data_IF_394500383298
#
_entry.id   IF_394500383298
#
_cell.length_a   1.000
_cell.length_b   1.000
_cell.length_c   1.000
_cell.angle_alpha   90.00
_cell.angle_beta   90.00
_cell.angle_gamma   90.00
#
_symmetry.space_group_name_H-M   'P 1'
#
loop_
_entity.id
_entity.type
_entity.pdbx_description
1 polymer ?
#
# COMPACT_ATOMS: atom_id res chain seq x y z
N UNK A 1 5.13 71.63 12.12
CA UNK A 1 4.90 70.59 13.86
C UNK A 1 4.62 69.50 13.08
N UNK A 2 5.83 68.26 12.84
CA UNK A 2 6.18 67.29 13.71
C UNK A 2 5.39 66.33 13.36
N UNK A 3 5.58 65.38 14.07
CA UNK A 3 6.60 64.35 14.22
C UNK A 3 7.09 63.24 13.09
N UNK A 4 7.97 62.44 12.55
CA UNK A 4 8.03 61.46 11.80
C UNK A 4 8.59 60.37 12.69
N UNK A 5 8.23 59.12 12.52
CA UNK A 5 7.94 58.38 13.39
C UNK A 5 8.81 57.23 12.38
N UNK A 6 10.25 57.42 13.16
CA UNK A 6 11.48 55.97 12.33
C UNK A 6 11.08 54.85 12.69
N UNK A 7 10.40 53.92 11.67
CA UNK A 7 9.91 52.67 12.14
C UNK A 7 11.70 51.96 12.34
N UNK A 8 12.14 51.45 13.51
CA UNK A 8 13.17 50.90 14.19
C UNK A 8 13.66 49.51 12.90
N UNK A 9 14.85 49.72 12.45
CA UNK A 9 15.25 48.71 11.66
C UNK A 9 15.44 47.42 12.16
N UNK A 10 14.74 47.12 13.63
CA UNK A 10 15.24 45.92 14.38
C UNK A 10 13.84 45.09 14.27
N UNK A 11 12.52 45.77 13.80
CA UNK A 11 11.62 45.07 13.52
C UNK A 11 11.23 43.80 12.22
N UNK A 12 12.33 44.49 11.09
CA UNK A 12 11.69 43.78 9.99
C UNK A 12 12.71 42.54 9.98
N UNK A 13 14.13 42.41 10.58
CA UNK A 13 14.37 41.51 10.83
C UNK A 13 14.07 40.02 11.42
N UNK A 14 13.02 40.33 12.44
CA UNK A 14 12.32 39.63 13.28
C UNK A 14 11.25 38.59 12.39
N UNK A 15 10.86 39.61 11.65
CA UNK A 15 9.55 39.18 10.77
C UNK A 15 10.22 38.12 9.58
N UNK A 16 11.36 38.46 8.43
CA UNK A 16 11.95 38.18 7.81
C UNK A 16 12.78 36.49 8.86
N UNK A 17 13.07 36.39 9.34
CA UNK A 17 13.85 35.30 10.60
C UNK A 17 12.88 34.56 10.96
N UNK A 18 11.11 34.67 11.06
CA UNK A 18 9.95 33.62 11.40
C UNK A 18 9.41 33.38 9.91
N UNK A 19 9.68 34.14 9.08
CA UNK A 19 9.18 33.46 7.55
C UNK A 19 10.17 32.26 7.15
N UNK A 20 11.44 32.30 7.44
CA UNK A 20 12.45 31.13 7.49
C UNK A 20 11.84 30.23 8.06
N UNK A 21 12.03 30.49 9.11
CA UNK A 21 11.47 29.09 10.30
C UNK A 21 10.51 28.27 9.87
N UNK A 22 9.50 28.91 9.26
CA UNK A 22 8.17 28.57 8.75
C UNK A 22 8.62 27.65 7.74
N UNK A 23 9.77 28.19 6.52
CA UNK A 23 9.75 26.88 5.80
C UNK A 23 10.68 25.87 5.83
N UNK A 24 11.82 26.12 7.36
CA UNK A 24 12.46 25.45 7.24
C UNK A 24 11.93 24.23 8.32
N UNK A 25 10.72 24.31 8.84
CA UNK A 25 10.13 23.54 9.64
C UNK A 25 9.25 22.62 9.00
N UNK A 26 8.59 22.99 7.71
CA UNK A 26 7.54 22.61 7.09
C UNK A 26 7.31 20.70 5.97
N UNK A 27 9.08 20.73 6.66
CA UNK A 27 9.56 19.36 5.73
C UNK A 27 8.93 17.56 6.14
N UNK A 28 7.97 17.65 7.17
CA UNK A 28 7.65 16.46 7.12
C UNK A 28 6.48 16.07 6.78
N UNK A 29 6.19 15.99 5.83
CA UNK A 29 4.79 14.53 4.58
C UNK A 29 5.97 13.73 4.96
N UNK A 30 6.06 12.61 5.91
CA UNK A 30 6.33 11.27 5.82
C UNK A 30 5.62 10.88 4.50
N UNK A 31 6.06 10.99 3.69
CA UNK A 31 6.03 9.53 2.69
C UNK A 31 5.90 8.24 3.32
N UNK A 32 5.52 8.01 4.04
CA UNK A 32 5.07 6.35 4.02
C UNK A 32 5.47 5.73 2.86
N UNK A 33 6.77 5.28 2.74
CA UNK A 33 7.08 4.41 1.92
C UNK A 33 5.86 3.14 1.21
N UNK A 34 4.78 3.47 0.49
CA UNK A 34 4.04 2.32 0.27
C UNK A 34 4.40 1.00 -0.56
N UNK A 35 5.97 0.97 -0.15
CA UNK A 35 6.03 -0.60 0.14
C UNK A 35 5.63 -1.23 1.21
N UNK A 36 4.99 -1.15 1.73
CA UNK A 36 4.05 -2.12 2.90
C UNK A 36 3.51 -3.34 1.51
N UNK A 37 3.99 -4.35 1.72
CA UNK A 37 3.55 -5.55 0.98
C UNK A 37 1.92 -5.38 1.18
N UNK A 38 1.05 -4.78 0.16
CA UNK A 38 -0.11 -4.50 0.23
C UNK A 38 -1.21 -5.67 0.40
N UNK A 39 -0.98 -6.75 1.51
CA UNK A 39 -1.77 -7.50 1.76
C UNK A 39 -3.59 -7.51 1.30
N UNK A 40 -4.26 -8.33 0.96
CA UNK A 40 -5.84 -7.69 1.15
C UNK A 40 -6.49 -8.24 2.66
N UNK A 41 -7.13 -7.34 2.84
CA UNK A 41 -8.30 -7.48 3.94
C UNK A 41 -9.89 -7.72 3.43
N UNK A 42 -10.25 -7.23 2.30
CA UNK A 42 -11.58 -7.05 1.62
C UNK A 42 -11.36 -7.98 0.22
N UNK A 43 -13.40 -8.67 0.09
CA UNK A 43 -13.10 -8.99 -1.02
C UNK A 43 -12.72 -8.36 -2.14
N UNK A 44 -12.01 -8.35 -3.36
CA UNK A 44 -12.36 -7.56 -4.22
C UNK A 44 -12.53 -8.26 -5.72
N UNK A 45 -13.05 -7.78 -6.46
CA UNK A 45 -13.30 -8.66 -8.20
C UNK A 45 -12.64 -7.34 -8.99
N UNK A 46 -11.64 -7.49 -9.59
CA UNK A 46 -10.76 -6.55 -9.96
C UNK A 46 -10.19 -7.04 -11.55
N UNK A 47 -10.02 -7.03 -12.83
CA UNK A 47 -9.62 -7.05 -13.79
C UNK A 47 -10.18 -8.61 -14.50
N UNK A 48 -10.75 -9.10 -13.94
CA UNK A 48 -11.43 -10.28 -14.01
C UNK A 48 -11.01 -11.13 -15.78
N UNK A 49 -11.14 -10.44 -16.26
CA UNK A 49 -10.59 -10.67 -17.75
C UNK A 49 -9.06 -10.51 -18.15
N UNK A 50 -8.12 -10.36 -17.39
CA UNK A 50 -6.84 -9.52 -17.67
C UNK A 50 -5.84 -10.51 -17.16
N UNK A 51 -4.43 -10.81 -17.13
CA UNK A 51 -3.63 -10.93 -16.35
C UNK A 51 -3.13 -10.74 -14.92
N UNK A 52 -3.75 -9.11 -15.03
CA UNK A 52 -3.82 -8.61 -13.68
C UNK A 52 -5.29 -9.03 -12.62
N UNK A 53 -5.59 -10.30 -12.94
CA UNK A 53 -6.72 -10.39 -11.81
C UNK A 53 -6.33 -9.90 -10.18
N UNK A 54 -6.91 -10.00 -9.82
CA UNK A 54 -7.60 -9.43 -8.39
C UNK A 54 -9.21 -10.01 -8.17
N UNK A 55 -9.13 -11.33 -7.60
CA UNK A 55 -10.24 -11.71 -6.76
C UNK A 55 -9.98 -12.34 -5.73
N UNK A 56 -10.91 -11.78 -4.20
CA UNK A 56 -11.59 -11.96 -3.30
C UNK A 56 -10.13 -11.59 -3.05
N UNK A 57 -9.76 -12.26 -1.58
CA UNK A 57 -8.27 -11.93 -0.60
C UNK A 57 -7.05 -12.28 -1.31
N UNK A 58 -7.39 -13.77 -2.14
CA UNK A 58 -5.78 -14.50 -2.55
C UNK A 58 -5.65 -14.69 -3.91
N UNK A 59 -6.56 -14.29 -5.17
CA UNK A 59 -6.40 -14.90 -6.36
C UNK A 59 -6.00 -13.60 -6.84
N UNK A 60 -4.44 -13.54 -7.37
CA UNK A 60 -3.86 -13.05 -8.43
C UNK A 60 -2.14 -13.11 -7.97
N UNK A 61 -1.72 -12.18 -9.41
CA UNK A 61 -0.55 -12.59 -9.03
C UNK A 61 0.36 -11.36 -8.44
N UNK A 62 1.01 -11.77 -7.21
CA UNK A 62 1.78 -10.80 -6.57
C UNK A 62 0.31 -10.46 -5.59
N UNK A 63 -0.74 -11.03 -5.35
CA UNK A 63 -2.17 -10.49 -4.70
C UNK A 63 -2.39 -11.58 -3.76
N UNK A 64 -2.20 -11.41 -2.16
CA UNK A 64 -2.43 -12.29 -0.98
C UNK A 64 -3.05 -11.60 -0.07
N UNK A 65 -3.23 -12.19 0.66
CA UNK A 65 -4.47 -11.43 2.17
C UNK A 65 -3.23 -11.01 3.54
N UNK A 66 -4.00 -10.45 4.05
CA UNK A 66 -2.92 -10.25 5.51
C UNK A 66 -3.29 -11.60 6.39
N UNK A 67 -2.54 -11.66 7.36
CA UNK A 67 -2.83 -12.55 8.13
C UNK A 67 -3.71 -13.20 8.54
N UNK A 68 -4.01 -14.37 8.93
CA UNK A 68 -4.85 -14.37 9.31
C UNK A 68 -6.83 -14.59 9.03
N UNK A 69 -6.71 -13.59 7.65
CA UNK A 69 -7.93 -13.75 6.75
C UNK A 69 -8.65 -14.85 6.87
N UNK A 70 -9.93 -14.69 6.24
CA UNK A 70 -10.46 -15.85 5.69
C UNK A 70 -10.50 -15.81 4.44
N UNK A 71 -10.91 -16.81 3.61
CA UNK A 71 -11.34 -16.79 1.81
C UNK A 71 -12.70 -16.17 2.02
N UNK A 72 -12.85 -15.51 0.61
CA UNK A 72 -14.30 -15.40 0.55
C UNK A 72 -15.41 -16.48 0.04
N UNK A 73 -14.75 -17.35 -0.21
CA UNK A 73 -15.52 -18.48 -0.71
C UNK A 73 -14.64 -19.40 -1.11
N UNK A 74 -15.58 -20.65 -1.67
CA UNK A 74 -14.29 -22.00 -2.65
C UNK A 74 -13.31 -21.49 -3.08
N UNK A 75 -13.59 -20.98 -4.28
CA UNK A 75 -12.35 -20.15 -4.95
C UNK A 75 -11.52 -19.68 -4.54
N UNK A 76 -11.59 -18.67 -3.87
CA UNK A 76 -10.55 -17.58 -2.84
C UNK A 76 -10.06 -19.10 -1.90
N UNK A 77 -10.28 -19.84 -1.60
CA UNK A 77 -10.00 -20.92 -0.63
C UNK A 77 -9.00 -21.81 -1.42
N UNK A 78 -9.13 -21.96 -2.87
CA UNK A 78 -8.32 -22.76 -3.45
C UNK A 78 -6.79 -21.92 -4.46
N UNK A 79 -6.69 -20.25 -3.88
CA UNK A 79 -6.24 -19.27 -3.94
C UNK A 79 -5.36 -19.30 -2.64
N UNK A 80 -5.83 -19.24 -1.56
CA UNK A 80 -5.37 -19.36 -0.79
C UNK A 80 -4.10 -20.61 -0.62
N UNK A 81 -4.66 -21.60 -0.60
CA UNK A 81 -4.05 -22.67 -0.60
C UNK A 81 -2.59 -23.08 -1.49
N UNK A 82 -3.16 -22.14 -2.74
CA UNK A 82 -1.74 -22.03 -3.71
C UNK A 82 -1.00 -21.01 -3.11
N UNK A 83 -1.22 -20.09 -3.03
CA UNK A 83 -0.28 -18.87 -2.48
C UNK A 83 0.56 -19.64 -1.36
N UNK A 84 -0.14 -20.25 0.26
CA UNK A 84 0.84 -20.85 0.88
C UNK A 84 1.62 -22.15 0.36
N UNK A 85 1.34 -23.02 -1.28
CA UNK A 85 1.67 -23.54 -1.29
C UNK A 85 3.50 -22.99 -2.43
N UNK A 86 3.20 -22.06 -3.03
CA UNK A 86 4.43 -21.57 -4.05
C UNK A 86 5.31 -20.63 -3.00
N UNK A 87 4.73 -20.07 -1.33
CA UNK A 87 5.27 -19.19 -0.76
C UNK A 87 6.62 -20.53 -0.06
N UNK A 88 5.92 -21.77 0.37
CA UNK A 88 6.93 -22.62 0.29
C UNK A 88 7.84 -23.76 -0.28
N UNK A 89 7.97 -23.69 -1.65
CA UNK A 89 8.03 -24.31 -2.65
C UNK A 89 8.46 -23.78 -3.85
N UNK A 90 8.31 -22.32 -4.32
CA UNK A 90 8.30 -21.69 -5.37
C UNK A 90 7.11 -21.55 -6.29
N UNK A 91 7.04 -20.67 -6.78
CA UNK A 91 6.12 -19.40 -7.79
C UNK A 91 6.34 -20.89 -8.99
N UNK A 92 7.20 -21.43 -9.30
CA UNK A 92 7.15 -22.35 -10.48
C UNK A 92 6.95 -24.20 -10.45
N UNK A 93 6.66 -24.61 -8.84
CA UNK A 93 6.14 -25.83 -8.35
C UNK A 93 5.11 -25.82 -9.29
N UNK A 94 5.19 -27.39 -10.19
CA UNK A 94 4.40 -28.28 -10.70
C UNK A 94 3.66 -28.57 -9.72
N UNK A 95 3.39 -29.17 -8.84
CA UNK A 95 2.34 -29.87 -8.01
C UNK A 95 2.04 -28.88 -7.44
N UNK A 96 2.30 -27.40 -7.29
CA UNK A 96 1.28 -26.88 -6.58
C UNK A 96 0.08 -25.96 -7.71
N UNK A 97 0.44 -25.97 -8.94
CA UNK A 97 -0.17 -25.56 -9.88
C UNK A 97 -1.25 -26.72 -10.45
N UNK A 98 -1.11 -28.51 -9.76
CA UNK A 98 -1.62 -29.48 -10.46
C UNK A 98 -2.71 -29.32 -9.43
N UNK A 99 -2.16 -29.14 -7.83
CA UNK A 99 -3.25 -29.26 -7.01
C UNK A 99 -4.27 -28.02 -7.11
N UNK A 100 -3.81 -26.87 -7.48
CA UNK A 100 -4.54 -25.42 -7.68
C UNK A 100 -5.84 -25.93 -8.83
N UNK A 101 -5.28 -26.57 -9.75
CA UNK A 101 -6.32 -26.47 -10.95
C UNK A 101 -7.59 -28.12 -10.29
N UNK A 102 -6.70 -28.83 -9.75
CA UNK A 102 -7.99 -29.55 -8.88
C UNK A 102 -8.99 -29.25 -8.00
N UNK A 103 -8.49 -28.51 -7.41
CA UNK A 103 -9.13 -27.24 -6.48
C UNK A 103 -10.21 -27.11 -7.06
N UNK A 104 -10.13 -25.64 -8.00
CA UNK A 104 -11.29 -25.10 -8.92
C UNK A 104 -12.41 -25.65 -9.60
N UNK A 105 -11.98 -27.37 -9.93
CA UNK A 105 -12.38 -28.09 -11.00
C UNK A 105 -13.50 -28.94 -10.17
N UNK A 106 -13.24 -28.46 -8.75
CA UNK A 106 -14.54 -29.07 -7.86
C UNK A 106 -15.84 -28.34 -8.24
#
# INVERSE_FOLDING_TARGET
>A
MMLGAFVPFRTCVIAALAFVFIIVFSKSASAINDSQVKCSITCVAENCNSVGIRYGKYCGVGWSSCLGEKPCDDLDACCKIHDECVDKKGLTNIKCHEKFQRCIKK
#
